data_IF_343390043397
#
_entry.id   IF_343390043397
#
_cell.length_a   1.000
_cell.length_b   1.000
_cell.length_c   1.000
_cell.angle_alpha   90.00
_cell.angle_beta   90.00
_cell.angle_gamma   90.00
#
_symmetry.space_group_name_H-M   'P 1'
#
loop_
_entity.id
_entity.type
_entity.pdbx_description
1 polymer ?
#
# COMPACT_ATOMS: atom_id res chain seq x y z
N UNK A 1 -13.06 7.91 -1.54
CA UNK A 1 -11.90 7.83 -0.95
C UNK A 1 -10.28 7.44 -1.54
N UNK A 2 -8.75 7.75 -1.62
CA UNK A 2 -8.13 7.09 -1.86
C UNK A 2 -7.07 6.27 -0.81
N UNK A 3 -7.09 4.96 -0.71
CA UNK A 3 -5.85 4.57 0.39
C UNK A 3 -4.52 4.86 -0.32
N UNK A 4 -3.59 5.97 0.11
CA UNK A 4 -2.28 5.55 -0.16
C UNK A 4 -1.56 5.28 1.31
N UNK A 5 -0.36 4.55 0.93
CA UNK A 5 0.91 4.26 2.03
C UNK A 5 0.87 5.57 2.76
N UNK A 6 1.76 6.98 2.01
CA UNK A 6 2.88 7.84 1.75
C UNK A 6 4.08 6.71 2.58
N UNK A 7 4.67 5.76 2.09
CA UNK A 7 5.94 5.17 2.82
C UNK A 7 6.98 6.00 2.10
N UNK A 8 8.22 5.54 3.15
CA UNK A 8 9.75 6.05 2.41
C UNK A 8 10.22 4.62 2.63
N UNK A 9 11.60 4.69 2.55
CA UNK A 9 12.57 3.57 1.79
C UNK A 9 12.06 2.59 2.93
N UNK A 10 12.03 2.95 4.15
CA UNK A 10 12.22 1.65 5.46
C UNK A 10 11.07 0.57 5.36
N UNK A 11 10.19 1.34 4.46
CA UNK A 11 8.62 0.14 3.99
C UNK A 11 9.63 -1.41 3.93
N UNK A 12 9.17 -2.15 5.08
CA UNK A 12 9.79 -3.50 4.28
C UNK A 12 11.20 -3.98 4.79
N UNK A 13 12.06 -2.81 5.33
CA UNK A 13 13.34 -3.43 5.50
C UNK A 13 13.30 -3.17 7.11
N UNK A 14 12.77 -2.44 8.20
CA UNK A 14 12.70 -2.97 9.52
C UNK A 14 12.59 -1.61 9.95
N UNK A 15 13.49 -2.05 11.76
CA UNK A 15 13.67 -0.39 12.48
C UNK A 15 15.11 -0.27 12.36
N UNK A 16 15.55 1.03 12.49
CA UNK A 16 16.69 1.51 11.91
C UNK A 16 16.44 2.93 11.61
N UNK A 17 17.82 3.20 11.01
CA UNK A 17 18.19 4.63 10.74
C UNK A 17 18.27 5.16 9.48
N UNK A 18 17.54 6.11 8.86
CA UNK A 18 16.94 6.13 7.29
C UNK A 18 17.39 7.30 7.13
N UNK A 19 17.70 7.62 5.62
CA UNK A 19 17.40 9.24 5.22
C UNK A 19 16.33 9.70 4.27
N UNK A 20 15.85 10.23 4.30
CA UNK A 20 14.30 10.50 3.76
C UNK A 20 14.31 12.32 3.69
N UNK A 21 14.56 13.09 2.49
CA UNK A 21 14.04 14.51 1.96
C UNK A 21 15.89 15.07 2.51
N UNK A 22 16.26 14.08 2.70
CA UNK A 22 17.76 14.64 3.33
C UNK A 22 18.15 14.73 4.98
N UNK A 23 16.82 14.50 5.11
CA UNK A 23 16.81 14.37 6.63
C UNK A 23 17.17 12.58 7.30
N UNK A 24 17.76 12.80 8.50
CA UNK A 24 18.13 11.44 9.34
C UNK A 24 16.55 11.37 9.82
N UNK A 25 16.18 10.20 9.57
CA UNK A 25 14.64 9.30 10.13
C UNK A 25 15.36 8.14 10.76
N UNK A 26 14.69 7.97 12.48
CA UNK A 26 15.00 7.03 12.91
C UNK A 26 13.71 6.31 13.05
N UNK A 27 13.67 4.86 12.50
CA UNK A 27 12.26 4.28 12.83
C UNK A 27 12.37 3.12 13.68
N UNK A 28 11.04 3.04 14.41
CA UNK A 28 11.42 2.00 15.79
C UNK A 28 9.90 1.75 16.00
N UNK A 29 9.58 0.26 16.30
CA UNK A 29 8.55 -0.28 16.31
C UNK A 29 7.81 0.30 14.90
N UNK A 30 8.71 0.17 13.73
CA UNK A 30 7.44 1.02 12.37
C UNK A 30 6.81 1.85 12.59
N UNK A 31 7.52 2.75 13.44
CA UNK A 31 7.27 4.39 13.22
C UNK A 31 8.37 5.39 13.08
N UNK A 32 8.40 5.87 11.64
CA UNK A 32 9.22 7.01 11.26
C UNK A 32 9.26 8.05 11.26
N UNK A 33 10.22 8.86 12.42
CA UNK A 33 10.59 9.98 13.18
C UNK A 33 11.70 11.00 12.89
N UNK A 34 11.56 12.14 12.69
CA UNK A 34 12.66 13.15 12.79
C UNK A 34 13.38 12.93 13.71
N UNK A 35 14.62 13.92 14.22
CA UNK A 35 15.46 13.94 15.56
C UNK A 35 14.73 14.64 16.19
N UNK A 36 13.35 15.79 15.88
CA UNK A 36 12.57 16.21 17.02
C UNK A 36 11.54 15.55 17.02
N UNK A 37 11.08 14.07 16.67
CA UNK A 37 10.29 13.36 17.30
C UNK A 37 8.76 13.61 15.97
N UNK A 38 8.98 14.73 15.12
CA UNK A 38 8.17 15.42 14.30
C UNK A 38 7.72 13.29 13.36
N UNK A 39 6.65 12.92 13.18
CA UNK A 39 6.31 11.90 12.22
C UNK A 39 7.16 12.24 10.91
N UNK A 40 7.92 11.50 10.30
CA UNK A 40 8.36 11.55 8.83
C UNK A 40 7.75 11.06 7.74
N UNK A 41 7.16 10.05 7.60
CA UNK A 41 6.71 9.70 6.58
C UNK A 41 5.89 7.93 7.56
N UNK A 42 5.19 7.22 6.49
CA UNK A 42 4.60 5.41 6.62
C UNK A 42 5.92 4.05 6.43
N UNK A 43 5.97 3.55 7.54
CA UNK A 43 6.43 2.08 6.84
C UNK A 43 5.48 1.29 6.39
N UNK A 44 3.79 1.49 6.27
CA UNK A 44 3.11 0.55 6.18
C UNK A 44 2.87 0.23 4.70
N UNK A 45 2.55 -1.11 4.46
CA UNK A 45 2.19 -1.52 2.97
C UNK A 45 1.08 -1.47 2.58
N UNK A 46 0.62 -1.59 1.51
CA UNK A 46 -0.60 -1.61 0.56
C UNK A 46 -1.60 -2.50 1.35
N UNK A 47 -1.50 -3.35 1.63
CA UNK A 47 -1.94 -4.70 2.60
C UNK A 47 -2.52 -4.56 3.78
N UNK A 48 -1.40 -3.76 5.06
CA UNK A 48 -1.50 -3.62 5.38
C UNK A 48 -2.25 -2.61 6.26
N UNK A 49 -2.50 -1.56 5.37
CA UNK A 49 -3.11 -0.62 4.91
C UNK A 49 -4.55 -1.06 4.23
N UNK A 50 -4.61 -1.90 3.38
CA UNK A 50 -6.00 -2.63 3.17
C UNK A 50 -6.81 -2.75 4.37
N UNK A 51 -5.79 -3.72 5.55
CA UNK A 51 -6.15 -4.08 6.38
C UNK A 51 -6.78 -3.63 7.41
N UNK A 52 -5.71 -1.96 8.29
CA UNK A 52 -6.20 -1.36 8.99
C UNK A 52 -7.65 -0.80 8.58
N UNK A 53 -7.61 -0.49 7.77
CA UNK A 53 -9.03 0.43 6.59
C UNK A 53 -10.27 -0.26 7.16
N UNK A 54 -9.88 -1.94 6.98
CA UNK A 54 -10.59 -3.01 7.10
C UNK A 54 -11.30 -2.69 8.83
N UNK A 55 -10.15 -3.12 9.33
CA UNK A 55 -10.16 -2.91 10.58
C UNK A 55 -11.23 -1.92 11.21
N UNK A 56 -10.81 -0.65 10.91
CA UNK A 56 -11.81 0.47 11.37
C UNK A 56 -13.17 0.60 10.93
N UNK A 57 -13.68 -0.39 10.33
CA UNK A 57 -15.19 -0.68 10.02
C UNK A 57 -15.62 -0.45 8.41
N UNK A 58 -14.94 -0.11 8.07
CA UNK A 58 -14.46 -0.20 6.44
C UNK A 58 -15.23 -1.15 5.61
N UNK A 59 -16.47 -1.67 4.67
CA UNK A 59 -16.42 -2.44 4.19
C UNK A 59 -15.39 -3.05 3.45
N UNK A 60 -14.63 -4.49 3.06
CA UNK A 60 -14.02 -5.26 2.26
C UNK A 60 -13.91 -4.11 0.78
N UNK A 61 -15.13 -4.26 -0.42
CA UNK A 61 -15.39 -3.89 -1.16
C UNK A 61 -14.85 -2.23 -1.00
N UNK A 62 -15.10 -1.59 -0.53
CA UNK A 62 -15.29 -0.41 -0.11
C UNK A 62 -13.61 0.34 -0.19
N UNK A 63 -13.01 -0.77 0.68
CA UNK A 63 -11.42 -0.70 0.66
C UNK A 63 -10.88 -0.70 -0.26
N UNK A 64 -11.31 -1.94 -1.01
CA UNK A 64 -10.52 -2.53 -2.37
C UNK A 64 -10.74 -1.00 -3.06
N UNK A 65 -12.14 -0.36 -3.88
CA UNK A 65 -12.22 0.54 -4.44
C UNK A 65 -11.35 1.73 -3.93
N UNK A 66 -11.24 1.93 -2.74
CA UNK A 66 -10.22 2.94 -2.13
C UNK A 66 -8.53 2.72 -2.57
N UNK A 67 -8.07 1.61 -2.78
CA UNK A 67 -7.28 1.02 -2.93
C UNK A 67 -6.98 0.81 -4.65
N UNK A 68 -7.68 0.48 -5.13
CA UNK A 68 -7.74 0.08 -6.59
C UNK A 68 -8.25 0.82 -7.83
N UNK A 69 -9.52 0.87 -7.61
CA UNK A 69 -10.89 1.61 -8.80
C UNK A 69 -10.81 3.13 -8.76
N UNK A 70 -10.84 3.42 -7.40
CA UNK A 70 -10.31 5.25 -6.72
C UNK A 70 -9.24 6.06 -7.90
N UNK A 71 -8.05 5.28 -7.20
CA UNK A 71 -6.90 5.83 -7.76
C UNK A 71 -6.77 5.77 -9.41
N UNK A 72 -7.03 4.40 -9.93
CA UNK A 72 -7.31 4.42 -11.21
C UNK A 72 -7.86 5.40 -12.10
N UNK A 73 -9.55 5.25 -11.66
CA UNK A 73 -10.18 6.30 -12.26
C UNK A 73 -9.35 7.68 -11.86
N UNK A 74 -9.16 8.05 -10.49
CA UNK A 74 -8.59 9.61 -10.65
C UNK A 74 -7.22 10.03 -11.38
N UNK A 75 -6.28 9.07 -11.67
CA UNK A 75 -5.56 9.29 -13.11
C UNK A 75 -5.75 8.95 -14.28
N UNK A 76 -6.79 8.51 -14.43
CA UNK A 76 -7.77 8.14 -15.83
C UNK A 76 -6.63 7.21 -16.44
N UNK A 77 -6.57 6.00 -15.79
CA UNK A 77 -5.65 4.73 -15.99
C UNK A 77 -7.04 3.68 -16.70
N UNK A 78 -7.79 4.13 -17.93
CA UNK A 78 -8.96 3.35 -18.15
C UNK A 78 -8.97 1.80 -18.52
N UNK A 79 -7.64 1.03 -17.88
CA UNK A 79 -7.93 -0.43 -17.91
C UNK A 79 -7.00 -0.69 -16.87
N UNK A 80 -6.93 0.00 -15.54
CA UNK A 80 -6.66 -0.72 -14.28
C UNK A 80 -7.77 -0.43 -13.12
N UNK A 81 -7.54 -1.36 -12.08
CA UNK A 81 -8.26 -0.97 -11.05
C UNK A 81 -9.57 -1.42 -11.20
N UNK A 82 -10.32 -2.40 -11.29
CA UNK A 82 -11.31 -3.47 -11.92
C UNK A 82 -10.84 -4.46 -12.55
N UNK A 83 -11.82 -5.49 -11.46
CA UNK A 83 -11.50 -6.97 -12.39
C UNK A 83 -12.68 -6.84 -13.23
N UNK A 84 -12.60 -7.05 -14.68
CA UNK A 84 -13.35 -7.15 -15.91
C UNK A 84 -12.07 -6.97 -17.10
N UNK A 85 -13.49 -7.76 -18.06
CA UNK A 85 -13.02 -8.86 -19.48
C UNK A 85 -11.90 -7.06 -20.35
N UNK A 86 -10.90 -7.48 -21.19
CA UNK A 86 -10.57 -5.97 -21.43
C UNK A 86 -9.25 -5.03 -20.81
N UNK A 87 -9.45 -5.69 -19.40
CA UNK A 87 -8.41 -4.66 -18.62
C UNK A 87 -7.14 -5.06 -18.15
N UNK A 88 -6.00 -4.44 -17.94
CA UNK A 88 -4.93 -5.71 -17.83
C UNK A 88 -5.09 -5.90 -16.32
N UNK A 89 -4.27 -7.02 -16.79
CA UNK A 89 -4.05 -8.64 -15.72
C UNK A 89 -3.25 -8.28 -14.78
N UNK A 90 -3.39 -7.51 -13.83
CA UNK A 90 -2.49 -6.85 -12.59
C UNK A 90 -3.25 -6.79 -11.47
N UNK A 91 -3.06 -8.27 -10.39
CA UNK A 91 -4.13 -8.57 -10.13
C UNK A 91 -3.06 -9.38 -8.73
N UNK A 92 -3.87 -9.24 -7.52
CA UNK A 92 -2.82 -9.75 -6.05
C UNK A 92 -3.97 -10.44 -5.82
N UNK A 93 -3.42 -11.56 -5.33
CA UNK A 93 -4.42 -12.58 -4.20
C UNK A 93 -3.68 -12.50 -2.71
N UNK A 94 -4.59 -12.23 -1.74
CA UNK A 94 -4.31 -11.88 -0.21
C UNK A 94 -5.11 -13.14 0.15
N UNK A 95 -4.70 -13.76 1.08
CA UNK A 95 -5.14 -14.75 2.47
C UNK A 95 -6.10 -14.03 3.26
N UNK A 96 -6.57 -15.03 4.22
CA UNK A 96 -7.67 -14.30 5.50
C UNK A 96 -6.62 -13.21 6.12
N UNK A 97 -5.50 -13.07 6.54
CA UNK A 97 -4.76 -12.59 7.24
C UNK A 97 -4.22 -11.23 6.24
N UNK A 98 -4.51 -11.18 5.17
CA UNK A 98 -4.10 -10.14 4.26
C UNK A 98 -2.78 -10.05 3.74
N UNK A 99 -2.08 -11.00 4.06
CA UNK A 99 -0.70 -11.85 3.53
C UNK A 99 -0.54 -11.74 1.55
N UNK A 100 0.28 -11.19 1.52
CA UNK A 100 0.31 -11.41 -0.03
C UNK A 100 0.72 -13.04 -0.42
N UNK A 101 -0.24 -13.84 -1.22
CA UNK A 101 0.03 -14.99 -1.78
C UNK A 101 0.44 -15.02 -3.32
N UNK A 102 0.27 -14.48 -4.07
CA UNK A 102 0.87 -13.73 -5.11
C UNK A 102 0.19 -12.52 -5.69
N UNK A 103 0.93 -12.54 -6.89
CA UNK A 103 0.92 -11.10 -7.42
C UNK A 103 1.12 -11.25 -9.18
N UNK A 104 -0.09 -10.95 -9.66
CA UNK A 104 -0.02 -10.86 -11.34
C UNK A 104 0.51 -9.50 -11.92
N UNK A 105 1.28 -9.71 -12.59
CA UNK A 105 1.55 -8.13 -13.55
C UNK A 105 1.69 -7.75 -14.59
N UNK A 106 0.80 -7.62 -15.86
CA UNK A 106 0.42 -7.42 -16.99
C UNK A 106 0.35 -8.91 -17.81
N UNK A 107 -0.44 -9.95 -17.10
CA UNK A 107 -0.42 -11.56 -17.08
C UNK A 107 0.68 -12.26 -16.67
N UNK A 108 1.67 -11.83 -15.86
CA UNK A 108 2.67 -12.41 -15.72
C UNK A 108 2.88 -12.84 -14.09
N UNK A 109 2.71 -14.16 -13.68
CA UNK A 109 2.45 -14.54 -12.30
C UNK A 109 4.22 -14.66 -11.83
N UNK A 110 3.96 -13.58 -10.87
CA UNK A 110 5.17 -14.33 -9.52
C UNK A 110 4.28 -14.65 -8.18
N UNK A 111 5.17 -15.25 -7.50
CA UNK A 111 5.00 -15.46 -6.04
C UNK A 111 5.83 -15.19 -5.21
#
# INVERSE_FOLDING_TARGET
>A
MVLITDALQAMGMGDGVYTFGGHQVTVHEGTARLSDGTLASSTVTMNEALRHTVETGIPLTDAVHMASGTPARILGLDRKGDLAEGYEADLVLLDLDYNVVWIMIGGEMSE
#
